data_IF_215640397845
#
_entry.id   IF_215640397845
#
_cell.length_a   1.000
_cell.length_b   1.000
_cell.length_c   1.000
_cell.angle_alpha   90.00
_cell.angle_beta   90.00
_cell.angle_gamma   90.00
#
_symmetry.space_group_name_H-M   'P 1'
#
loop_
_entity.id
_entity.type
_entity.pdbx_description
1 polymer ?
#
# COMPACT_ATOMS: atom_id res chain seq x y z
N UNK A 1 -11.90 6.42 14.04
CA UNK A 1 -12.07 5.22 14.06
C UNK A 1 -12.27 5.18 15.69
N UNK A 2 -13.37 4.32 15.99
CA UNK A 2 -13.47 3.73 17.61
C UNK A 2 -13.03 2.93 17.84
N UNK A 3 -12.55 3.30 19.18
CA UNK A 3 -12.02 1.65 19.87
C UNK A 3 -12.99 0.18 19.69
N UNK A 4 -14.17 0.23 19.20
CA UNK A 4 -14.96 -0.69 18.84
C UNK A 4 -14.33 -1.32 17.26
N UNK A 5 -14.57 -0.29 16.47
CA UNK A 5 -14.04 -0.83 15.07
C UNK A 5 -12.74 -0.91 15.19
N UNK A 6 -11.57 -0.28 15.84
CA UNK A 6 -9.97 -0.91 15.65
C UNK A 6 -10.01 -2.54 16.16
N UNK A 7 -10.85 -2.99 17.02
CA UNK A 7 -10.85 -4.15 18.13
C UNK A 7 -11.51 -4.93 17.13
N UNK A 8 -12.56 -4.73 16.09
CA UNK A 8 -13.16 -5.55 14.98
C UNK A 8 -12.01 -5.76 14.06
N UNK A 9 -11.32 -4.27 13.37
CA UNK A 9 -10.43 -4.99 12.55
C UNK A 9 -9.35 -5.33 12.58
N UNK A 10 -9.00 -5.89 13.92
CA UNK A 10 -7.55 -6.58 14.43
C UNK A 10 -8.25 -8.33 14.24
N UNK A 11 -9.33 -8.34 14.88
CA UNK A 11 -10.11 -9.25 14.93
C UNK A 11 -10.36 -9.77 13.38
N UNK A 12 -10.26 -8.96 12.01
CA UNK A 12 -10.84 -9.24 11.00
C UNK A 12 -9.19 -9.45 10.34
N UNK A 13 -8.33 -9.35 10.32
CA UNK A 13 -7.24 -8.78 9.82
C UNK A 13 -6.56 -10.17 10.35
N UNK A 14 -6.47 -10.68 11.91
CA UNK A 14 -5.62 -12.04 12.06
C UNK A 14 -6.30 -12.83 12.42
N UNK A 15 -7.68 -12.86 12.75
CA UNK A 15 -8.58 -14.08 12.71
C UNK A 15 -8.69 -14.45 13.84
N UNK A 16 -8.35 -13.16 15.18
CA UNK A 16 -8.63 -13.18 16.36
C UNK A 16 -9.92 -13.45 17.26
N UNK A 17 -10.09 -14.09 17.75
CA UNK A 17 -10.92 -14.49 18.87
C UNK A 17 -10.60 -13.37 19.79
N UNK A 18 -12.33 -13.07 21.08
CA UNK A 18 -12.19 -12.00 21.51
C UNK A 18 -11.47 -12.58 23.12
N UNK A 19 -11.08 -14.03 23.14
CA UNK A 19 -10.11 -14.46 24.30
C UNK A 19 -8.68 -13.96 23.78
N UNK A 20 -8.39 -14.37 22.49
CA UNK A 20 -7.11 -13.36 22.14
C UNK A 20 -6.62 -12.35 22.08
N UNK A 21 -7.76 -11.45 22.30
CA UNK A 21 -7.77 -9.95 22.71
C UNK A 21 -7.62 -9.90 23.94
N UNK A 22 -8.11 -10.38 24.83
CA UNK A 22 -8.05 -10.89 26.48
C UNK A 22 -6.80 -10.92 26.64
N UNK A 23 -5.77 -12.09 26.30
CA UNK A 23 -4.38 -12.25 26.52
C UNK A 23 -3.52 -11.36 26.04
N UNK A 24 -3.68 -10.60 24.87
CA UNK A 24 -2.99 -9.65 24.28
C UNK A 24 -2.79 -8.29 25.23
N UNK A 25 -4.34 -8.41 25.51
CA UNK A 25 -4.47 -6.71 26.40
C UNK A 25 -4.27 -6.87 27.96
N UNK A 26 -4.18 -8.24 28.50
CA UNK A 26 -3.71 -8.81 29.51
C UNK A 26 -5.32 -8.42 30.64
N UNK A 27 -6.06 -8.51 29.61
CA UNK A 27 -7.87 -8.01 30.49
C UNK A 27 -8.31 -9.37 30.64
N UNK A 28 -9.73 -9.43 31.40
CA UNK A 28 -10.24 -9.92 31.28
C UNK A 28 -11.19 -10.37 30.22
N UNK A 29 -12.19 -11.16 29.62
CA UNK A 29 -12.87 -11.31 28.24
C UNK A 29 -13.92 -10.20 28.71
N UNK A 30 -14.57 -9.97 29.64
CA UNK A 30 -15.83 -9.05 29.95
C UNK A 30 -15.76 -7.95 29.76
N UNK A 31 -14.11 -7.09 30.27
CA UNK A 31 -13.54 -6.00 29.90
C UNK A 31 -13.78 -6.02 28.34
N UNK A 32 -13.24 -6.87 27.34
CA UNK A 32 -12.99 -6.37 26.04
C UNK A 32 -14.80 -7.08 25.37
N UNK A 33 -15.51 -7.63 26.13
CA UNK A 33 -16.62 -7.54 25.57
C UNK A 33 -17.86 -6.19 25.81
N UNK A 34 -17.49 -5.77 27.14
CA UNK A 34 -17.84 -4.40 26.87
C UNK A 34 -17.38 -3.21 26.25
N UNK A 35 -16.06 -3.06 25.68
CA UNK A 35 -15.41 -2.08 24.83
C UNK A 35 -16.19 -2.57 23.48
N UNK A 36 -16.30 -3.76 22.95
CA UNK A 36 -17.03 -4.41 21.68
C UNK A 36 -18.50 -3.88 21.44
N UNK A 37 -19.11 -4.11 22.58
CA UNK A 37 -20.65 -4.37 22.82
C UNK A 37 -21.35 -2.60 23.26
N UNK A 38 -21.10 -2.59 24.78
CA UNK A 38 -21.43 -1.97 25.43
C UNK A 38 -20.91 -0.31 24.93
N UNK A 39 -19.66 0.22 23.89
CA UNK A 39 -19.14 0.69 23.89
C UNK A 39 -18.89 1.92 24.77
N UNK A 40 -17.94 0.80 25.99
CA UNK A 40 -17.21 1.25 26.86
C UNK A 40 -15.91 1.98 26.41
N UNK A 41 -15.19 2.98 26.85
CA UNK A 41 -14.11 3.43 26.33
C UNK A 41 -13.40 2.53 27.50
N UNK A 42 -11.79 2.09 26.75
CA UNK A 42 -10.69 2.28 27.89
C UNK A 42 -10.23 2.58 28.62
N UNK A 43 -9.25 2.74 29.54
CA UNK A 43 -8.36 3.87 30.14
C UNK A 43 -7.36 3.74 28.86
N UNK A 44 -6.76 4.91 29.59
CA UNK A 44 -5.40 5.60 28.64
C UNK A 44 -4.90 4.37 27.97
N UNK A 45 -4.04 3.61 29.35
CA UNK A 45 -2.31 2.28 28.87
C UNK A 45 -3.53 1.45 27.74
N UNK A 46 -4.75 0.81 28.03
CA UNK A 46 -5.27 -0.07 26.99
C UNK A 46 -5.71 0.70 25.84
N UNK A 47 -5.90 1.71 25.78
CA UNK A 47 -6.04 3.14 24.40
C UNK A 47 -5.01 2.53 23.60
N UNK A 48 -3.96 3.28 23.98
CA UNK A 48 -2.94 3.26 23.61
C UNK A 48 -2.39 1.90 23.39
N UNK A 49 -2.35 1.26 23.89
CA UNK A 49 -2.41 -0.88 23.64
C UNK A 49 -3.00 -0.86 22.28
N UNK A 50 -4.15 -0.58 22.25
CA UNK A 50 -5.12 -1.02 21.61
C UNK A 50 -4.84 0.14 19.65
N UNK A 51 -4.41 0.99 20.18
CA UNK A 51 -4.35 2.01 18.64
C UNK A 51 -2.69 1.62 18.40
N UNK A 52 -1.72 0.97 19.29
CA UNK A 52 -0.77 0.61 18.41
C UNK A 52 -0.79 -0.56 17.98
N UNK A 53 -1.45 -1.92 18.86
CA UNK A 53 -1.97 -3.00 17.90
C UNK A 53 -2.68 -2.63 16.43
N UNK A 54 -3.75 -1.95 16.50
CA UNK A 54 -3.92 -1.46 15.19
C UNK A 54 -3.18 -0.97 14.20
N UNK A 55 -2.33 0.33 14.48
CA UNK A 55 -1.76 0.37 13.61
C UNK A 55 -0.56 -1.02 13.19
N UNK A 56 -0.40 -1.66 13.90
CA UNK A 56 1.14 -2.67 13.48
C UNK A 56 0.26 -3.78 12.48
N UNK A 57 -1.25 -3.97 13.03
CA UNK A 57 -1.75 -5.11 12.13
C UNK A 57 -2.87 -4.88 10.77
N UNK A 58 -3.27 -3.68 11.30
CA UNK A 58 -4.04 -3.18 10.44
C UNK A 58 -3.88 -1.97 8.85
N UNK A 59 -2.97 -0.91 9.30
CA UNK A 59 -2.55 0.07 8.95
C UNK A 59 -1.25 -0.72 8.27
N UNK A 60 -0.46 -1.22 9.26
CA UNK A 60 0.70 -1.80 8.43
C UNK A 60 0.41 -3.13 6.94
N UNK A 61 -0.32 -3.70 7.18
CA UNK A 61 -1.00 -4.96 6.42
C UNK A 61 -1.59 -3.75 5.21
N UNK A 62 -2.25 -2.70 5.56
CA UNK A 62 -2.68 -2.13 4.43
C UNK A 62 -1.78 -1.07 3.71
N UNK A 63 -0.70 -0.61 4.50
CA UNK A 63 0.39 -0.03 3.60
C UNK A 63 1.22 -0.94 2.41
N UNK A 64 1.26 -2.19 2.84
CA UNK A 64 1.91 -3.21 1.99
C UNK A 64 0.74 -3.51 0.82
N UNK A 65 -0.45 -3.68 0.95
CA UNK A 65 -1.65 -3.53 -0.39
C UNK A 65 -1.76 -2.58 -0.93
N UNK A 66 -1.68 -1.67 -0.57
CA UNK A 66 -1.64 0.04 -1.01
C UNK A 66 -0.30 0.66 -2.14
N UNK A 67 0.63 0.02 -1.47
CA UNK A 67 2.29 -0.21 -2.48
C UNK A 67 1.70 -0.09 -3.66
N UNK A 68 2.18 0.31 -4.59
CA UNK A 68 2.13 -0.09 -6.22
C UNK A 68 3.19 -1.04 -6.00
N UNK A 69 3.27 -2.26 -6.93
CA UNK A 69 3.56 -3.46 -7.24
C UNK A 69 4.57 -2.77 -8.28
N UNK A 70 6.29 -3.27 -7.79
CA UNK A 70 7.43 -2.74 -8.68
C UNK A 70 8.41 -4.35 -9.31
N UNK A 71 8.56 -3.87 -10.13
CA UNK A 71 9.14 -5.19 -10.67
C UNK A 71 9.05 -6.52 -10.67
N UNK A 72 9.17 -7.78 -10.82
CA UNK A 72 9.22 -8.79 -11.44
C UNK A 72 8.96 -9.74 -10.16
N UNK A 73 10.10 -9.89 -9.70
CA UNK A 73 9.83 -10.30 -7.96
C UNK A 73 8.28 -10.39 -6.81
N UNK A 74 8.14 -8.56 -7.45
CA UNK A 74 7.22 -8.22 -6.21
C UNK A 74 5.67 -8.74 -7.09
N UNK A 75 5.64 -8.72 -8.40
CA UNK A 75 4.48 -9.45 -9.37
C UNK A 75 4.29 -10.87 -9.24
N UNK A 76 5.65 -11.40 -9.02
CA UNK A 76 5.55 -13.35 -8.93
C UNK A 76 5.01 -13.03 -7.57
N UNK A 77 5.31 -12.72 -5.88
CA UNK A 77 5.06 -12.46 -5.04
C UNK A 77 3.30 -12.56 -4.97
N UNK A 78 2.49 -11.53 -5.58
CA UNK A 78 1.45 -10.99 -5.77
C UNK A 78 0.77 -12.24 -6.31
N UNK A 79 0.90 -12.49 -7.76
CA UNK A 79 0.47 -13.81 -8.10
C UNK A 79 -0.05 -14.69 -7.60
N UNK A 80 1.04 -15.19 -6.51
CA UNK A 80 1.52 -16.37 -5.33
C UNK A 80 0.44 -16.28 -4.32
N UNK A 81 0.17 -15.23 -4.14
CA UNK A 81 -0.99 -15.04 -3.21
C UNK A 81 -2.55 -15.22 -3.34
N UNK A 82 -2.88 -15.36 -4.54
CA UNK A 82 -3.92 -15.62 -5.33
C UNK A 82 -4.47 -17.20 -5.04
N UNK A 83 -5.61 -17.16 -3.96
CA UNK A 83 -6.14 -18.84 -3.98
C UNK A 83 -6.12 -19.31 -5.45
N UNK A 84 -5.96 -20.68 -5.82
CA UNK A 84 -6.32 -21.69 -6.89
C UNK A 84 -5.56 -20.93 -7.68
N UNK A 85 -4.23 -20.31 -8.20
CA UNK A 85 -3.98 -20.12 -9.09
C UNK A 85 -3.03 -21.72 -9.24
N UNK A 86 -2.40 -21.83 -10.16
CA UNK A 86 -1.32 -22.81 -10.50
C UNK A 86 0.04 -22.46 -10.89
N UNK A 87 0.92 -22.91 -10.56
CA UNK A 87 2.43 -22.56 -11.11
C UNK A 87 2.42 -22.24 -12.56
N UNK A 88 1.13 -22.82 -13.54
CA UNK A 88 1.24 -22.39 -14.76
C UNK A 88 0.27 -21.50 -15.34
N UNK A 89 -0.47 -21.14 -14.18
CA UNK A 89 -1.57 -19.59 -14.43
C UNK A 89 -0.46 -18.76 -13.77
N UNK A 90 0.42 -18.53 -12.89
CA UNK A 90 1.06 -18.01 -12.38
C UNK A 90 2.48 -17.01 -13.91
N UNK A 91 2.86 -18.47 -14.43
CA UNK A 91 4.26 -18.39 -15.16
C UNK A 91 3.02 -17.41 -16.30
N UNK A 92 1.87 -18.06 -16.63
CA UNK A 92 1.38 -17.08 -17.97
C UNK A 92 1.01 -15.95 -17.56
N UNK A 93 0.24 -15.44 -16.44
CA UNK A 93 0.26 -14.47 -16.31
C UNK A 93 1.02 -13.34 -16.13
N UNK A 94 2.33 -13.84 -15.34
CA UNK A 94 3.71 -13.32 -15.53
C UNK A 94 4.12 -12.57 -16.45
N UNK A 95 3.88 -13.43 -17.52
CA UNK A 95 4.31 -13.28 -19.49
C UNK A 95 3.72 -12.22 -19.80
N UNK A 96 2.31 -12.14 -19.56
CA UNK A 96 1.12 -11.62 -20.27
C UNK A 96 1.90 -9.58 -19.20
N UNK A 97 1.81 -9.94 -18.27
CA UNK A 97 1.84 -8.71 -17.49
C UNK A 97 3.53 -8.21 -18.09
N UNK A 98 4.57 -8.15 -17.84
CA UNK A 98 5.78 -8.26 -18.52
C UNK A 98 6.18 -7.70 -19.60
N UNK A 99 4.88 -8.31 -20.65
CA UNK A 99 4.70 -7.63 -22.27
C UNK A 99 3.86 -6.40 -21.68
N UNK A 100 3.15 -6.63 -21.07
CA UNK A 100 2.47 -5.23 -21.49
C UNK A 100 3.51 -3.91 -20.94
N UNK A 101 3.83 -4.85 -19.61
CA UNK A 101 4.73 -3.21 -19.29
C UNK A 101 5.93 -3.32 -19.80
N UNK A 102 6.38 -4.01 -20.70
CA UNK A 102 7.57 -3.47 -21.96
C UNK A 102 7.16 -3.06 -22.99
N UNK A 103 5.92 -2.86 -23.07
CA UNK A 103 5.17 -2.17 -24.58
C UNK A 103 4.82 -0.72 -24.27
N UNK A 104 4.46 -0.54 -23.22
CA UNK A 104 4.34 0.67 -22.31
C UNK A 104 5.45 1.27 -21.70
N UNK A 105 6.79 0.89 -21.56
CA UNK A 105 7.63 1.53 -21.65
C UNK A 105 8.24 2.07 -22.89
N UNK A 106 8.26 0.98 -23.66
CA UNK A 106 8.57 1.45 -25.41
C UNK A 106 8.03 2.58 -25.93
N UNK A 107 6.73 2.57 -25.60
CA UNK A 107 5.66 3.45 -26.05
C UNK A 107 5.71 5.13 -25.74
N UNK A 108 7.07 5.24 -24.79
CA UNK A 108 7.19 6.94 -24.11
C UNK A 108 8.75 7.40 -24.98
N UNK A 109 8.79 6.45 -25.75
CA UNK A 109 10.24 7.73 -26.00
C UNK A 109 10.10 8.16 -28.07
N UNK A 110 8.53 7.80 -28.31
CA UNK A 110 8.41 8.66 -29.14
C UNK A 110 7.37 9.56 -29.44
N UNK A 111 7.12 10.47 -29.00
CA UNK A 111 6.43 11.72 -29.13
C UNK A 111 8.28 12.66 -28.28
N UNK A 112 8.85 13.20 -29.39
CA UNK A 112 9.54 14.27 -28.73
C UNK A 112 10.34 14.25 -30.23
N UNK A 113 9.96 14.24 -31.57
CA UNK A 113 11.05 14.67 -32.50
C UNK A 113 9.79 15.29 -33.53
N UNK A 114 9.73 16.91 -33.26
CA UNK A 114 9.59 18.06 -34.01
C UNK A 114 9.21 19.41 -32.72
N UNK A 115 10.33 19.81 -32.04
CA UNK A 115 10.01 21.36 -32.65
C UNK A 115 11.34 22.14 -31.70
N UNK A 116 11.97 21.81 -33.10
CA UNK A 116 13.32 22.57 -33.11
C UNK A 116 12.77 24.09 -33.37
N UNK A 117 12.60 24.45 -32.02
CA UNK A 117 12.45 26.03 -32.22
C UNK A 117 14.18 26.99 -32.10
N UNK A 118 14.44 27.29 -32.98
CA UNK A 118 16.30 28.06 -32.74
C UNK A 118 15.78 29.20 -32.10
N UNK A 119 17.01 29.14 -31.19
CA UNK A 119 17.33 29.99 -29.96
C UNK A 119 17.77 31.81 -30.98
N UNK A 120 16.92 32.64 -30.54
CA UNK A 120 17.10 33.74 -31.06
C UNK A 120 18.07 34.31 -30.44
N UNK A 121 19.26 34.51 -31.65
CA UNK A 121 20.47 34.95 -30.99
C UNK A 121 20.04 36.88 -31.04
N UNK A 122 20.38 37.31 -30.07
CA UNK A 122 20.24 38.87 -29.98
C UNK A 122 20.98 39.43 -31.05
N UNK A 123 20.15 40.56 -31.51
CA UNK A 123 21.16 41.46 -32.45
C UNK A 123 22.40 41.97 -31.91
N UNK A 124 23.59 41.85 -33.08
CA UNK A 124 24.49 42.53 -32.20
C UNK A 124 24.78 44.15 -32.80
N UNK A 125 24.64 44.86 -32.10
CA UNK A 125 24.85 46.50 -32.60
C UNK A 125 25.89 46.92 -33.05
N UNK A 126 26.40 47.29 -34.31
CA UNK A 126 27.81 47.51 -34.99
C UNK A 126 27.91 48.77 -34.15
N UNK A 127 29.82 48.65 -33.52
CA UNK A 127 30.09 50.04 -33.08
C UNK A 127 31.35 50.11 -34.24
N UNK A 128 31.68 51.37 -34.76
CA UNK A 128 32.79 51.63 -35.72
C UNK A 128 33.55 51.79 -35.04
N UNK A 129 35.30 51.06 -36.56
CA UNK A 129 36.23 51.55 -35.94
C UNK A 129 36.94 52.17 -37.20
N UNK A 130 37.34 53.40 -36.67
CA UNK A 130 37.86 54.42 -37.58
C UNK A 130 39.40 54.58 -36.48
#
# INVERSE_FOLDING_TARGET
MTIEEKLRAIMKATGWKQQKLAEVFSVGQSTINRWLVQGAEPRGDHRDGIDLVYRQIVESGRAEGERPIRGDQEILAALRRIEGLTNRDIDVAFAVISNALKANAGGSEQSGADDLSQPAMPRRESLPSR
#
